data_IF_714883859615
#
_entry.id   IF_714883859615
#
_cell.length_a   1.000
_cell.length_b   1.000
_cell.length_c   1.000
_cell.angle_alpha   90.00
_cell.angle_beta   90.00
_cell.angle_gamma   90.00
#
_symmetry.space_group_name_H-M   'P 1'
#
loop_
_entity.id
_entity.type
_entity.pdbx_description
1 polymer ?
#
# COMPACT_ATOMS: atom_id res chain seq x y z
N UNK A 1 8.52 -5.18 10.74
CA UNK A 1 8.09 -3.64 10.05
C UNK A 1 9.53 -3.09 9.09
N UNK A 2 10.73 -4.34 9.02
CA UNK A 2 11.05 -4.15 8.15
C UNK A 2 11.04 -3.98 6.50
N UNK A 3 10.38 -5.62 6.16
CA UNK A 3 9.65 -5.96 5.39
C UNK A 3 8.87 -5.25 4.85
N UNK A 4 7.82 -3.99 5.25
CA UNK A 4 6.81 -3.23 4.45
C UNK A 4 8.18 -2.15 4.63
N UNK A 5 8.88 -1.08 5.42
CA UNK A 5 10.04 0.05 4.83
C UNK A 5 10.12 -0.69 3.34
N UNK A 6 10.84 -1.71 3.39
CA UNK A 6 11.56 -1.80 1.99
C UNK A 6 10.85 -1.55 0.86
N UNK A 7 9.05 -2.39 0.90
CA UNK A 7 8.22 -2.63 0.21
C UNK A 7 7.82 -0.94 -0.30
N UNK A 8 8.13 0.09 0.27
CA UNK A 8 7.65 0.77 0.24
C UNK A 8 8.60 2.41 0.01
N UNK A 9 9.72 1.38 -0.12
CA UNK A 9 11.29 2.69 -0.03
C UNK A 9 11.64 3.35 -1.52
N UNK A 10 10.57 3.21 -2.45
CA UNK A 10 11.00 3.62 -3.80
C UNK A 10 10.46 5.53 -3.66
N UNK A 11 10.17 6.34 -3.27
CA UNK A 11 10.08 7.33 -2.78
C UNK A 11 8.39 7.78 -4.66
N UNK A 12 7.65 6.86 -4.90
CA UNK A 12 6.97 6.29 -5.30
C UNK A 12 5.31 6.43 -4.79
N UNK A 13 5.37 6.83 -3.71
CA UNK A 13 4.40 6.36 -2.97
C UNK A 13 4.40 7.20 -1.38
N UNK A 14 3.02 8.15 -0.94
CA UNK A 14 2.94 8.93 0.18
C UNK A 14 2.22 8.57 0.86
N UNK A 15 2.99 7.84 2.42
CA UNK A 15 1.69 7.36 3.20
C UNK A 15 1.07 8.49 3.62
N UNK A 16 -0.39 8.51 3.47
CA UNK A 16 -1.06 9.97 4.00
C UNK A 16 -1.53 9.28 5.49
N UNK A 17 -2.26 7.60 5.88
CA UNK A 17 -2.64 7.15 6.74
C UNK A 17 -2.13 5.69 7.33
N UNK A 18 -1.77 5.41 8.25
CA UNK A 18 -1.18 4.11 8.98
C UNK A 18 -2.20 3.75 10.22
N UNK A 19 -2.85 2.53 10.11
CA UNK A 19 -3.74 2.61 11.21
C UNK A 19 -3.88 1.01 11.52
N UNK A 20 -3.27 0.52 12.78
CA UNK A 20 -3.43 -0.88 13.28
C UNK A 20 -4.12 -1.15 14.14
N UNK A 21 -5.11 -2.28 13.78
CA UNK A 21 -5.99 -2.58 14.19
C UNK A 21 -7.06 -4.10 14.14
N UNK A 22 -7.09 -4.62 15.17
CA UNK A 22 -7.76 -6.31 14.93
C UNK A 22 -6.14 -7.09 14.28
N UNK A 23 -5.16 -7.00 14.53
CA UNK A 23 -4.58 -7.55 13.82
C UNK A 23 -4.38 -7.47 12.18
N UNK A 24 -4.88 -5.89 11.77
CA UNK A 24 -4.64 -6.15 10.67
C UNK A 24 -3.95 -4.71 10.81
N UNK A 25 -2.67 -4.10 9.52
CA UNK A 25 -2.36 -2.65 9.47
C UNK A 25 -3.22 -2.43 8.00
N UNK A 26 -3.96 -1.19 8.13
CA UNK A 26 -4.34 -0.55 7.09
C UNK A 26 -3.51 0.67 6.86
N UNK A 27 -3.26 0.61 5.43
CA UNK A 27 -2.16 1.75 4.60
C UNK A 27 -3.08 2.83 3.91
N UNK A 28 -3.02 3.81 3.76
CA UNK A 28 -3.84 4.52 2.63
C UNK A 28 -2.42 5.11 2.08
N UNK A 29 -2.50 5.50 1.41
CA UNK A 29 -1.60 6.08 0.47
C UNK A 29 -2.04 6.48 -0.99
N UNK A 30 -0.66 7.80 -1.35
CA UNK A 30 -1.18 8.41 -3.02
C UNK A 30 -0.06 7.79 -3.35
N UNK A 31 -0.78 7.26 -4.44
CA UNK A 31 0.43 6.62 -5.90
C UNK A 31 0.42 7.46 -7.02
N UNK A 32 1.72 7.19 -7.89
CA UNK A 32 2.01 8.26 -8.90
C UNK A 32 0.51 7.47 -10.32
N UNK A 33 0.40 6.30 -9.92
CA UNK A 33 -0.85 5.68 -11.00
C UNK A 33 -1.14 4.38 -10.56
N UNK A 34 -2.34 3.96 -11.06
CA UNK A 34 -2.68 2.52 -10.99
C UNK A 34 -1.35 1.35 -11.14
N UNK A 35 -0.46 1.37 -12.11
CA UNK A 35 0.69 0.40 -12.34
C UNK A 35 1.54 0.33 -10.90
N UNK A 36 1.96 1.62 -10.41
CA UNK A 36 2.46 1.52 -9.40
C UNK A 36 1.98 0.95 -8.32
N UNK A 37 0.92 1.16 -7.76
CA UNK A 37 -0.04 0.15 -6.73
C UNK A 37 -0.05 -1.07 -6.74
N UNK A 38 -0.33 -1.52 -8.26
CA UNK A 38 -0.03 -2.76 -8.88
C UNK A 38 1.37 -3.49 -8.43
N UNK A 39 2.45 -2.64 -8.89
CA UNK A 39 3.38 -3.16 -8.58
C UNK A 39 3.95 -3.42 -7.03
N UNK A 40 3.92 -2.51 -5.98
CA UNK A 40 3.72 -2.28 -4.65
C UNK A 40 2.89 -3.97 -4.08
N UNK A 41 1.66 -4.12 -4.93
CA UNK A 41 1.07 -5.67 -4.23
C UNK A 41 1.27 -6.60 -4.44
N UNK A 42 2.26 -6.58 -5.89
CA UNK A 42 2.97 -7.69 -6.11
C UNK A 42 3.62 -7.79 -5.59
N UNK A 43 4.92 -6.48 -5.00
CA UNK A 43 6.13 -6.97 -4.25
C UNK A 43 5.67 -7.47 -2.58
N UNK A 44 4.52 -6.89 -2.58
CA UNK A 44 3.90 -6.96 -0.56
C UNK A 44 3.99 -8.83 -0.49
N UNK A 45 2.91 -9.50 -1.62
CA UNK A 45 2.17 -10.63 -1.99
C UNK A 45 3.73 -11.51 -2.10
N UNK A 46 5.13 -11.03 -2.60
CA UNK A 46 5.90 -11.73 -2.88
C UNK A 46 7.12 -12.35 -1.43
N UNK A 47 6.38 -11.52 -0.53
CA UNK A 47 7.29 -11.02 0.96
C UNK A 47 6.68 -11.83 1.81
N UNK A 48 5.16 -12.81 1.61
CA UNK A 48 4.21 -13.56 1.94
C UNK A 48 3.72 -12.96 2.77
N UNK A 49 3.75 -11.45 2.26
CA UNK A 49 1.96 -10.53 3.53
C UNK A 49 1.24 -10.75 2.52
N UNK A 50 -0.42 -11.09 3.08
CA UNK A 50 -1.64 -10.88 2.60
C UNK A 50 -1.83 -9.78 2.75
N UNK A 51 -2.30 -8.83 1.23
CA UNK A 51 -2.87 -7.88 0.79
C UNK A 51 -4.13 -7.99 0.39
N UNK A 52 -5.02 -7.46 0.75
CA UNK A 52 -5.93 -6.39 -0.12
C UNK A 52 -6.35 -5.46 -0.25
N UNK A 53 -6.57 -4.95 -1.48
CA UNK A 53 -7.01 -3.58 -1.40
C UNK A 53 -8.62 -3.42 -1.25
N UNK A 54 -8.46 -2.35 -0.10
CA UNK A 54 -9.91 -1.97 -0.71
C UNK A 54 -10.58 -0.67 -0.58
N UNK A 55 -9.89 -0.40 -1.08
CA UNK A 55 -10.48 1.52 -1.81
C UNK A 55 -9.11 1.55 -2.52
N UNK A 56 -9.28 2.03 -3.95
CA UNK A 56 -8.75 2.44 -5.07
C UNK A 56 -9.53 3.78 -6.17
N UNK A 57 -9.20 5.24 -6.44
CA UNK A 57 -9.62 5.73 -6.90
C UNK A 57 -8.47 6.93 -7.81
N UNK A 58 -8.71 7.46 -8.71
CA UNK A 58 -8.12 8.61 -8.97
C UNK A 58 -8.40 9.51 -8.44
N UNK A 59 -7.43 10.36 -7.90
CA UNK A 59 -7.03 11.99 -7.39
C UNK A 59 -6.36 12.51 -8.09
N UNK A 60 -6.55 13.83 -8.49
CA UNK A 60 -5.76 14.98 -8.75
C UNK A 60 -4.57 14.31 -9.55
N UNK A 61 -4.45 13.45 -10.57
CA UNK A 61 -3.69 12.79 -11.44
C UNK A 61 -2.87 11.32 -11.08
N UNK A 62 -3.18 11.38 -9.82
CA UNK A 62 -2.66 10.45 -8.82
C UNK A 62 -3.83 9.42 -8.38
N UNK A 63 -3.37 8.53 -7.89
CA UNK A 63 -4.48 7.08 -7.43
C UNK A 63 -4.05 7.11 -5.80
N UNK A 64 -4.95 8.00 -5.05
CA UNK A 64 -5.35 7.18 -3.62
C UNK A 64 -5.77 5.72 -3.38
N UNK A 65 -5.10 5.16 -2.62
CA UNK A 65 -5.42 3.64 -2.21
C UNK A 65 -5.43 3.49 -0.89
N UNK A 66 -6.26 2.35 -0.45
CA UNK A 66 -6.31 1.96 0.94
C UNK A 66 -6.27 0.61 1.06
N UNK A 67 -4.63 0.17 1.30
CA UNK A 67 -4.35 -1.19 1.85
C UNK A 67 -4.28 -2.23 2.93
N UNK A 68 -5.00 -3.55 2.91
CA UNK A 68 -5.38 -3.95 4.34
C UNK A 68 -3.98 -4.78 4.33
N UNK A 69 -3.34 -5.32 5.07
CA UNK A 69 -1.77 -6.08 5.05
C UNK A 69 -2.19 -7.18 6.75
N UNK A 70 -2.02 -7.83 6.23
CA UNK A 70 -2.41 -9.06 7.44
C UNK A 70 -0.74 -10.12 7.30
N UNK A 71 -0.15 -10.02 8.46
CA UNK A 71 1.10 -10.38 8.64
C UNK A 71 1.26 -12.09 8.94
#
# INVERSE_FOLDING_TARGET
MDKLAHAFSSGQFVIEQLRFQNQVLSVTLLSKDFAALEHLQRRLQQTKVKVSQTQASSHEQQVLATLELRL
#
